data_IF_719017810857
#
_entry.id   IF_719017810857
#
_cell.length_a   1.000
_cell.length_b   1.000
_cell.length_c   1.000
_cell.angle_alpha   90.00
_cell.angle_beta   90.00
_cell.angle_gamma   90.00
#
_symmetry.space_group_name_H-M   'P 1'
#
loop_
_entity.id
_entity.type
_entity.pdbx_description
1 polymer ?
#
# COMPACT_ATOMS: atom_id res chain seq x y z
N UNK A 1 -39.41 -10.33 -27.75
CA UNK A 1 -38.68 -9.90 -28.48
C UNK A 1 -37.88 -8.29 -27.97
N UNK A 2 -36.44 -7.94 -27.89
CA UNK A 2 -36.62 -6.63 -27.16
C UNK A 2 -35.91 -5.93 -28.87
N UNK A 3 -36.41 -4.66 -28.37
CA UNK A 3 -35.54 -3.36 -29.38
C UNK A 3 -34.47 -1.85 -29.02
N UNK A 4 -33.78 -2.34 -29.58
CA UNK A 4 -32.72 -1.21 -29.19
C UNK A 4 -33.18 0.19 -29.60
N UNK A 5 -33.88 1.36 -29.06
CA UNK A 5 -34.16 2.65 -29.94
C UNK A 5 -33.30 3.16 -29.43
N UNK A 6 -32.89 4.09 -30.74
CA UNK A 6 -31.99 5.28 -30.56
C UNK A 6 -32.21 6.25 -30.82
N UNK A 7 -32.37 7.72 -29.88
CA UNK A 7 -32.95 8.96 -30.36
C UNK A 7 -31.41 9.84 -29.82
N UNK A 8 -31.37 10.86 -31.36
CA UNK A 8 -30.02 11.49 -31.11
C UNK A 8 -30.37 12.79 -30.03
N UNK A 9 -29.38 12.93 -29.31
CA UNK A 9 -29.60 14.40 -28.41
C UNK A 9 -30.58 13.88 -27.21
N UNK A 10 -31.16 12.43 -27.43
CA UNK A 10 -32.04 11.97 -25.86
C UNK A 10 -31.26 10.79 -25.47
N UNK A 11 -30.71 9.70 -26.24
CA UNK A 11 -29.94 8.39 -25.65
C UNK A 11 -30.64 7.52 -26.13
N UNK A 12 -30.03 6.27 -25.81
CA UNK A 12 -30.37 4.82 -25.87
C UNK A 12 -31.56 3.71 -24.45
N UNK A 13 -32.33 3.26 -25.09
CA UNK A 13 -33.55 2.96 -24.67
C UNK A 13 -33.85 1.69 -25.34
N UNK A 14 -34.08 0.87 -24.09
CA UNK A 14 -34.44 -0.76 -24.45
C UNK A 14 -35.99 -0.87 -24.25
N UNK A 15 -36.89 -1.46 -25.57
CA UNK A 15 -37.86 -1.74 -25.84
C UNK A 15 -38.30 -2.48 -25.96
N UNK A 16 -39.47 -3.40 -24.91
CA UNK A 16 -40.27 -5.30 -25.21
C UNK A 16 -41.16 -5.33 -24.25
N UNK A 17 -41.15 -6.40 -24.31
CA UNK A 17 -42.47 -6.72 -22.53
C UNK A 17 -41.77 -6.39 -21.55
N UNK A 18 -42.20 -7.12 -20.29
CA UNK A 18 -41.38 -6.42 -19.39
C UNK A 18 -40.71 -7.93 -18.75
N UNK A 19 -41.49 -8.60 -19.61
CA UNK A 19 -40.55 -10.00 -19.17
C UNK A 19 -39.78 -10.80 -19.72
N UNK A 20 -39.48 -9.72 -21.04
CA UNK A 20 -38.13 -9.86 -22.07
C UNK A 20 -37.14 -8.93 -21.21
N UNK A 21 -37.51 -8.07 -20.67
CA UNK A 21 -36.71 -7.34 -20.11
C UNK A 21 -35.81 -7.57 -18.71
N UNK A 22 -36.86 -8.05 -18.04
CA UNK A 22 -36.25 -8.49 -16.90
C UNK A 22 -35.67 -9.96 -17.25
N UNK A 23 -36.20 -10.70 -18.06
CA UNK A 23 -35.12 -11.91 -18.51
C UNK A 23 -33.74 -11.29 -19.25
N UNK A 24 -33.66 -10.26 -19.60
CA UNK A 24 -32.35 -9.59 -20.63
C UNK A 24 -31.33 -9.24 -19.11
N UNK A 25 -32.24 -8.58 -18.04
CA UNK A 25 -32.07 -7.92 -16.80
C UNK A 25 -30.77 -9.11 -16.14
N UNK A 26 -31.82 -10.21 -15.70
CA UNK A 26 -31.28 -11.08 -15.30
C UNK A 26 -29.97 -11.98 -15.77
N UNK A 27 -29.57 -12.02 -17.03
CA UNK A 27 -29.30 -12.54 -18.11
C UNK A 27 -27.62 -11.98 -18.04
N UNK A 28 -27.78 -10.08 -17.70
CA UNK A 28 -26.83 -9.69 -17.79
C UNK A 28 -26.37 -9.49 -16.10
N UNK A 29 -26.87 -9.87 -15.03
CA UNK A 29 -26.57 -9.75 -13.71
C UNK A 29 -25.53 -11.43 -13.54
N UNK A 30 -25.99 -12.22 -14.86
CA UNK A 30 -25.70 -13.44 -14.39
C UNK A 30 -24.19 -13.49 -15.83
N UNK A 31 -24.05 -12.51 -16.59
CA UNK A 31 -22.97 -12.43 -16.90
C UNK A 31 -22.25 -11.59 -16.56
N UNK A 32 -21.39 -12.20 -15.49
CA UNK A 32 -20.37 -10.94 -14.96
C UNK A 32 -19.38 -10.38 -15.98
N UNK A 33 -19.89 -9.04 -15.74
CA UNK A 33 -18.85 -8.02 -16.85
C UNK A 33 -17.67 -8.51 -16.53
N UNK A 34 -16.86 -9.08 -17.52
CA UNK A 34 -15.67 -8.87 -18.09
C UNK A 34 -14.84 -7.73 -18.16
N UNK A 35 -15.49 -6.23 -18.18
CA UNK A 35 -15.10 -5.34 -18.54
C UNK A 35 -14.72 -4.63 -17.52
N UNK A 36 -13.51 -4.93 -17.27
CA UNK A 36 -12.71 -3.84 -16.57
C UNK A 36 -12.51 -2.31 -16.55
N UNK A 37 -12.62 -1.31 -15.62
CA UNK A 37 -12.34 -0.27 -15.78
C UNK A 37 -11.08 0.25 -16.02
N UNK A 38 -10.53 1.13 -17.13
CA UNK A 38 -9.37 1.90 -17.59
C UNK A 38 -8.57 1.61 -15.96
N UNK A 39 -8.80 2.14 -15.14
CA UNK A 39 -7.81 1.67 -13.36
C UNK A 39 -7.83 0.62 -12.88
N UNK A 40 -8.95 -0.29 -12.89
CA UNK A 40 -8.76 -1.81 -13.19
C UNK A 40 -7.89 -2.48 -13.85
N UNK A 41 -8.11 -2.28 -15.34
CA UNK A 41 -6.93 -2.64 -16.03
C UNK A 41 -5.45 -2.32 -16.00
N UNK A 42 -5.61 -1.26 -15.62
CA UNK A 42 -3.75 -0.98 -15.27
C UNK A 42 -3.37 -1.45 -13.90
N UNK A 43 -4.19 -1.80 -12.97
CA UNK A 43 -3.54 -2.35 -11.67
C UNK A 43 -3.34 -4.22 -12.07
N UNK A 44 -4.33 -4.44 -13.36
CA UNK A 44 -4.31 -5.74 -13.25
C UNK A 44 -2.92 -5.93 -14.25
N UNK A 45 -1.88 -4.97 -15.03
CA UNK A 45 -0.91 -5.29 -16.05
C UNK A 45 -0.13 -4.52 -14.92
N UNK A 46 0.01 -4.16 -14.06
CA UNK A 46 0.87 -4.06 -13.27
C UNK A 46 1.16 -4.99 -12.30
N UNK A 47 0.15 -5.78 -11.81
CA UNK A 47 0.40 -7.16 -10.94
C UNK A 47 1.08 -8.04 -12.37
N UNK A 48 0.51 -8.06 -13.44
CA UNK A 48 1.30 -9.15 -14.19
C UNK A 48 2.72 -9.02 -14.76
N UNK A 49 2.69 -7.71 -14.81
CA UNK A 49 4.50 -6.97 -15.09
C UNK A 49 5.27 -7.08 -13.81
N UNK A 50 5.00 -7.24 -12.72
CA UNK A 50 5.62 -7.26 -11.33
C UNK A 50 5.77 -8.65 -11.28
N UNK A 51 4.85 -9.64 -11.75
CA UNK A 51 5.09 -11.31 -11.56
C UNK A 51 6.11 -11.59 -12.35
N UNK A 52 5.93 -10.89 -13.93
CA UNK A 52 6.91 -11.57 -14.96
C UNK A 52 8.17 -11.69 -14.65
N UNK A 53 8.82 -12.44 -14.42
CA UNK A 53 10.30 -12.66 -14.80
C UNK A 53 10.55 -12.51 -16.20
N UNK A 54 9.99 -12.64 -17.42
CA UNK A 54 10.49 -12.20 -19.03
C UNK A 54 9.29 -11.52 -19.50
N UNK A 55 9.56 -10.92 -20.35
CA UNK A 55 8.96 -9.78 -21.18
C UNK A 55 7.83 -10.53 -21.33
N UNK A 56 6.48 -9.68 -21.22
CA UNK A 56 5.49 -9.89 -21.38
C UNK A 56 4.36 -9.63 -22.92
N UNK A 57 4.29 -10.47 -23.56
CA UNK A 57 3.52 -10.43 -24.90
C UNK A 57 2.28 -9.40 -24.73
N UNK A 58 2.17 -8.34 -26.16
CA UNK A 58 0.92 -7.52 -25.19
C UNK A 58 0.02 -8.10 -25.91
N UNK A 59 -0.32 -9.33 -26.81
CA UNK A 59 -1.32 -9.71 -27.09
C UNK A 59 -1.87 -10.47 -25.72
N UNK A 60 -0.95 -11.20 -25.02
CA UNK A 60 -1.42 -12.16 -23.56
C UNK A 60 -2.14 -10.85 -22.68
N UNK A 61 -1.17 -9.78 -22.53
CA UNK A 61 -2.22 -8.55 -21.85
C UNK A 61 -3.72 -8.31 -22.34
N UNK A 62 -3.66 -8.52 -23.60
CA UNK A 62 -5.21 -7.83 -24.42
C UNK A 62 -6.05 -9.65 -24.46
N UNK A 63 -5.71 -10.36 -23.99
CA UNK A 63 -6.25 -11.64 -23.94
C UNK A 63 -6.81 -11.96 -22.86
N UNK A 64 -5.87 -11.90 -21.54
CA UNK A 64 -6.10 -12.13 -19.94
C UNK A 64 -7.24 -10.84 -20.05
N UNK A 65 -7.19 -9.67 -20.55
CA UNK A 65 -8.17 -8.29 -20.42
C UNK A 65 -9.50 -8.25 -21.03
N UNK A 66 -9.48 -9.54 -21.97
CA UNK A 66 -10.54 -9.40 -22.61
C UNK A 66 -10.77 -7.94 -23.49
N UNK A 67 -9.56 -7.23 -24.39
CA UNK A 67 -9.45 -5.62 -24.64
C UNK A 67 -8.77 -5.81 -26.00
N UNK A 68 -8.93 -4.90 -26.51
CA UNK A 68 -7.50 -4.98 -27.63
C UNK A 68 -6.40 -4.68 -27.45
N UNK A 69 -5.36 -4.90 -28.49
CA UNK A 69 -3.98 -4.57 -28.19
C UNK A 69 -3.68 -2.90 -28.12
N UNK A 70 -4.56 -2.47 -29.18
CA UNK A 70 -4.45 -1.17 -28.65
C UNK A 70 -4.97 -0.32 -27.51
N UNK A 71 -5.85 -1.25 -27.00
CA UNK A 71 -6.40 -0.71 -25.44
C UNK A 71 -5.09 -1.05 -23.91
N UNK A 72 -4.58 -2.24 -24.82
CA UNK A 72 -3.45 -2.05 -23.52
C UNK A 72 -2.32 -1.49 -23.73
N UNK A 73 -1.62 -0.92 -25.13
CA UNK A 73 -0.83 0.30 -25.61
C UNK A 73 -1.12 1.56 -24.86
N UNK A 74 -2.71 1.48 -25.11
CA UNK A 74 -2.58 3.08 -24.00
C UNK A 74 -3.24 3.22 -22.50
N UNK A 75 -3.52 1.81 -22.07
CA UNK A 75 -3.27 2.21 -21.09
C UNK A 75 -2.01 1.85 -20.03
N UNK A 76 -1.01 1.36 -21.25
CA UNK A 76 0.66 1.23 -20.65
C UNK A 76 1.35 2.59 -20.68
N UNK A 77 0.52 3.65 -21.70
CA UNK A 77 1.44 5.23 -22.06
C UNK A 77 0.80 5.51 -20.77
N UNK A 78 -0.06 5.45 -20.11
CA UNK A 78 -0.71 6.01 -18.59
C UNK A 78 -0.08 5.67 -17.59
N UNK A 79 0.36 4.06 -17.48
CA UNK A 79 1.70 3.54 -16.35
C UNK A 79 2.53 4.06 -16.51
N UNK A 80 3.12 4.79 -18.04
CA UNK A 80 4.35 5.46 -17.60
C UNK A 80 4.83 6.52 -17.00
N UNK A 81 3.88 7.68 -16.63
CA UNK A 81 3.88 8.59 -16.28
C UNK A 81 3.76 8.26 -14.27
N UNK A 82 3.21 7.31 -13.90
CA UNK A 82 3.10 7.26 -12.71
C UNK A 82 4.03 6.16 -12.00
N UNK A 83 4.98 5.15 -12.83
CA UNK A 83 6.10 4.43 -12.96
C UNK A 83 7.07 5.38 -12.78
N UNK A 84 7.22 6.51 -13.15
CA UNK A 84 8.25 7.72 -12.89
C UNK A 84 8.01 8.26 -11.49
N UNK A 85 6.94 8.09 -10.83
CA UNK A 85 7.31 8.52 -9.62
C UNK A 85 7.58 7.16 -8.55
N UNK A 86 7.92 5.83 -8.89
CA UNK A 86 8.67 5.25 -8.76
C UNK A 86 10.33 4.54 -8.55
N UNK A 87 11.01 5.06 -9.60
CA UNK A 87 11.43 4.94 -10.68
C UNK A 87 11.78 3.70 -11.23
N UNK A 88 10.42 3.70 -12.14
CA UNK A 88 10.27 2.00 -12.95
C UNK A 88 10.09 2.72 -14.05
N UNK A 89 10.35 2.10 -15.51
CA UNK A 89 10.24 2.42 -16.84
C UNK A 89 9.71 1.32 -16.80
N UNK A 90 9.39 1.30 -18.14
CA UNK A 90 8.16 0.11 -19.39
C UNK A 90 9.36 0.32 -20.08
N UNK A 91 9.83 -0.51 -20.65
CA UNK A 91 10.90 -1.48 -21.88
C UNK A 91 10.11 -2.05 -22.82
N UNK A 92 9.21 -1.13 -24.15
CA UNK A 92 8.74 -1.85 -24.85
C UNK A 92 9.44 -2.51 -26.22
N UNK A 93 9.44 -3.17 -26.89
CA UNK A 93 10.14 -3.75 -28.26
C UNK A 93 9.42 -4.47 -29.05
N UNK A 94 9.10 -3.92 -30.42
CA UNK A 94 8.62 -4.84 -31.04
C UNK A 94 8.84 -6.25 -31.22
N UNK A 95 8.11 -7.24 -30.71
CA UNK A 95 8.28 -8.55 -30.94
C UNK A 95 9.06 -9.14 -29.60
N UNK A 96 9.42 -8.13 -28.91
CA UNK A 96 10.22 -8.82 -27.45
C UNK A 96 9.09 -8.52 -26.19
N UNK A 97 8.17 -7.52 -26.10
CA UNK A 97 7.13 -7.48 -25.13
C UNK A 97 7.21 -6.14 -24.36
N UNK A 98 6.63 -6.09 -23.59
CA UNK A 98 6.78 -5.22 -22.54
C UNK A 98 7.33 -5.92 -20.92
N UNK A 99 8.29 -5.12 -20.37
CA UNK A 99 8.69 -5.54 -19.15
C UNK A 99 9.17 -3.98 -18.33
N UNK A 100 9.13 -4.24 -16.92
CA UNK A 100 8.98 -3.16 -16.24
C UNK A 100 10.25 -3.89 -15.76
N UNK A 101 11.16 -2.44 -15.31
CA UNK A 101 12.41 -2.57 -14.85
C UNK A 101 12.87 -1.42 -14.02
N UNK A 102 13.63 -1.76 -13.04
CA UNK A 102 13.89 -1.03 -12.14
C UNK A 102 14.51 -1.81 -10.74
N UNK A 103 14.81 -0.95 -9.77
CA UNK A 103 15.45 -1.34 -8.51
C UNK A 103 14.32 -2.25 -7.91
N UNK A 104 14.62 -3.68 -6.78
CA UNK A 104 13.78 -4.39 -6.60
C UNK A 104 13.12 -3.62 -5.51
N UNK A 105 13.34 -2.55 -4.54
CA UNK A 105 13.45 -1.61 -3.82
C UNK A 105 11.54 -0.84 -4.38
N UNK A 106 11.84 -0.19 -5.22
CA UNK A 106 11.20 0.15 -6.08
C UNK A 106 9.78 -0.73 -6.75
N UNK A 107 10.40 -1.74 -7.24
CA UNK A 107 9.14 -2.90 -7.80
C UNK A 107 8.48 -3.29 -6.29
N UNK A 108 9.13 -3.41 -5.10
CA UNK A 108 8.04 -4.03 -3.71
C UNK A 108 7.66 -2.70 -3.10
N UNK A 109 8.47 -1.09 -3.65
CA UNK A 109 7.07 -0.58 -2.87
C UNK A 109 5.73 0.13 -3.64
N UNK A 110 5.99 -0.50 -5.08
CA UNK A 110 4.75 -0.23 -5.99
C UNK A 110 4.02 -1.18 -5.29
N UNK A 111 4.30 -2.48 -5.37
CA UNK A 111 3.37 -3.70 -5.19
C UNK A 111 2.97 -3.47 -3.47
N UNK A 112 3.55 -3.51 -2.69
CA UNK A 112 2.73 -2.72 -1.09
C UNK A 112 1.78 -1.87 -1.43
N UNK A 113 1.98 -0.67 -2.08
CA UNK A 113 1.31 0.30 -2.48
C UNK A 113 0.03 0.04 -3.06
N UNK A 114 0.23 -1.00 -4.09
CA UNK A 114 -1.27 -1.58 -5.00
C UNK A 114 -1.74 -2.63 -3.95
N UNK A 115 -1.41 -2.97 -3.00
CA UNK A 115 -2.04 -3.82 -1.92
C UNK A 115 -2.32 -2.83 -1.02
N UNK A 116 -2.11 -1.92 -0.34
CA UNK A 116 -2.61 -0.66 0.19
C UNK A 116 -3.27 -0.01 -0.36
N UNK A 117 -3.71 -0.20 -1.37
CA UNK A 117 -4.57 0.98 -1.70
C UNK A 117 -5.81 -0.04 -2.48
N UNK A 118 -5.71 -1.45 -2.70
CA UNK A 118 -7.08 -2.35 -3.26
C UNK A 118 -7.40 -3.10 -1.95
N UNK A 119 -7.11 -3.22 -0.94
CA UNK A 119 -7.42 -4.15 0.28
C UNK A 119 -7.61 -3.33 1.51
N UNK A 120 -8.94 -2.85 1.95
CA UNK A 120 -9.02 -2.56 3.09
C UNK A 120 -8.81 -3.44 4.22
N UNK A 121 -8.45 -2.87 5.63
CA UNK A 121 -7.88 -3.57 6.61
C UNK A 121 -8.86 -4.31 7.05
N UNK A 122 -9.82 -4.27 6.99
CA UNK A 122 -11.33 -5.21 7.01
C UNK A 122 -11.17 -6.36 6.77
N UNK A 123 -10.35 -6.43 5.18
CA UNK A 123 -10.38 -7.41 3.72
C UNK A 123 -9.26 -8.24 4.45
N UNK A 124 -7.89 -7.43 4.64
CA UNK A 124 -6.77 -8.12 4.76
C UNK A 124 -6.74 -8.97 6.40
N UNK A 125 -7.13 -8.33 7.24
CA UNK A 125 -7.49 -9.08 8.22
C UNK A 125 -8.78 -10.23 8.20
N UNK A 126 -9.69 -10.22 7.17
CA UNK A 126 -10.49 -11.24 7.02
C UNK A 126 -10.02 -12.45 6.49
N UNK A 127 -8.88 -12.10 5.48
CA UNK A 127 -8.15 -13.03 4.89
C UNK A 127 -7.28 -13.72 5.50
N UNK A 128 -6.71 -12.95 6.67
CA UNK A 128 -5.59 -13.33 7.08
C UNK A 128 -6.46 -14.40 9.02
N UNK A 129 -7.54 -13.72 9.14
CA UNK A 129 -8.56 -14.68 10.17
C UNK A 129 -8.97 -15.78 9.70
N UNK A 130 -9.81 -15.42 8.61
CA UNK A 130 -11.01 -16.42 7.66
C UNK A 130 -9.87 -18.05 7.39
N UNK A 131 -9.12 -17.89 7.17
CA UNK A 131 -8.32 -19.23 7.37
C UNK A 131 -9.29 -20.62 7.94
N UNK A 132 -10.14 -19.93 8.61
CA UNK A 132 -10.49 -21.38 9.54
C UNK A 132 -12.09 -21.68 8.70
N UNK A 133 -13.13 -20.79 7.75
CA UNK A 133 -14.27 -21.50 7.39
C UNK A 133 -14.08 -20.35 5.96
N UNK A 134 -14.61 -21.28 5.08
CA UNK A 134 -15.25 -21.00 3.64
C UNK A 134 -15.05 -20.74 2.58
N UNK A 135 -14.55 -21.51 1.90
CA UNK A 135 -14.94 -21.50 0.40
C UNK A 135 -16.34 -21.46 0.20
N UNK A 136 -16.58 -20.23 -0.30
CA UNK A 136 -17.83 -19.16 -0.87
C UNK A 136 -17.80 -18.13 -1.11
N UNK A 137 -17.82 -17.46 -2.42
CA UNK A 137 -18.10 -16.45 -3.04
C UNK A 137 -17.35 -15.72 -4.27
N UNK A 138 -17.42 -16.37 -5.26
CA UNK A 138 -17.54 -16.22 -6.48
C UNK A 138 -17.73 -14.68 -6.58
N UNK A 139 -16.98 -13.35 -6.87
CA UNK A 139 -17.45 -12.13 -7.84
C UNK A 139 -17.39 -10.91 -7.04
N UNK A 140 -16.19 -10.99 -6.23
CA UNK A 140 -15.30 -9.25 -6.02
C UNK A 140 -13.88 -10.07 -6.36
N UNK A 141 -13.73 -11.16 -7.10
CA UNK A 141 -12.22 -11.89 -7.02
C UNK A 141 -11.56 -11.35 -7.84
N UNK A 142 -11.21 -10.41 -8.59
CA UNK A 142 -10.01 -10.23 -10.10
C UNK A 142 -9.37 -9.52 -9.71
N UNK A 143 -9.46 -8.36 -8.11
CA UNK A 143 -8.21 -7.49 -8.80
C UNK A 143 -7.72 -7.87 -7.20
N UNK A 144 -8.45 -7.85 -6.20
CA UNK A 144 -7.96 -8.73 -4.82
C UNK A 144 -6.93 -9.96 -4.58
N UNK A 145 -7.67 -11.03 -5.80
CA UNK A 145 -7.34 -12.30 -6.32
C UNK A 145 -5.49 -11.97 -6.84
N UNK A 146 -5.53 -11.29 -7.82
CA UNK A 146 -4.56 -11.11 -8.58
C UNK A 146 -3.49 -10.07 -7.52
N UNK A 147 -3.67 -9.50 -7.00
CA UNK A 147 -2.72 -8.49 -5.75
C UNK A 147 -2.63 -9.42 -4.74
N UNK A 148 -3.49 -10.15 -4.64
CA UNK A 148 -2.80 -11.68 -3.42
C UNK A 148 -2.04 -12.73 -4.31
N UNK A 149 -2.18 -12.30 -5.07
CA UNK A 149 -1.49 -13.22 -6.19
C UNK A 149 0.16 -12.76 -6.32
N UNK A 150 0.75 -11.73 -6.10
CA UNK A 150 2.09 -11.27 -5.09
C UNK A 150 2.70 -11.29 -4.65
N UNK A 151 1.61 -11.72 -3.67
CA UNK A 151 1.81 -12.77 -2.45
C UNK A 151 1.35 -13.62 -1.80
N UNK A 152 1.86 -14.86 -1.65
CA UNK A 152 0.78 -16.39 -1.53
C UNK A 152 0.52 -15.52 0.02
N UNK A 153 -1.11 -16.43 -0.15
CA UNK A 153 -1.72 -16.07 1.12
C UNK A 153 -1.35 -16.59 1.99
N UNK A 154 -0.60 -17.98 2.03
CA UNK A 154 -0.14 -18.96 3.09
C UNK A 154 1.24 -18.50 3.61
N UNK A 155 1.58 -17.65 2.40
CA UNK A 155 3.18 -16.67 2.89
C UNK A 155 2.69 -15.67 4.11
N UNK A 156 1.53 -14.68 4.09
CA UNK A 156 0.89 -13.94 5.06
C UNK A 156 0.10 -14.60 6.37
N UNK A 157 0.60 -15.23 5.86
CA UNK A 157 -0.25 -15.88 7.57
C UNK A 157 0.49 -16.69 8.24
N UNK A 158 1.61 -16.98 7.98
CA UNK A 158 3.20 -17.69 8.22
C UNK A 158 3.87 -16.52 8.50
N UNK A 159 3.63 -15.44 8.10
CA UNK A 159 4.38 -14.10 8.12
C UNK A 159 3.99 -13.29 9.65
N UNK A 160 2.62 -13.54 9.36
CA UNK A 160 1.77 -13.03 10.66
C UNK A 160 2.03 -13.78 12.03
N UNK A 161 1.94 -14.80 11.68
CA UNK A 161 2.19 -15.65 12.72
C UNK A 161 3.55 -15.38 13.44
N UNK A 162 4.74 -15.41 12.67
CA UNK A 162 6.12 -15.14 12.85
C UNK A 162 6.42 -13.95 13.90
N UNK A 163 5.33 -12.94 13.19
CA UNK A 163 5.64 -11.65 13.68
C UNK A 163 4.60 -11.80 15.24
N UNK A 164 3.45 -12.09 15.08
CA UNK A 164 2.96 -12.39 16.32
C UNK A 164 3.43 -12.95 17.46
N UNK A 165 4.12 -14.18 17.82
CA UNK A 165 4.78 -15.23 18.16
C UNK A 165 6.15 -13.74 18.97
N UNK A 166 7.10 -13.29 18.30
CA UNK A 166 8.08 -12.21 18.61
C UNK A 166 7.28 -11.02 19.14
N UNK A 167 6.03 -10.41 18.71
CA UNK A 167 5.67 -9.28 19.22
C UNK A 167 4.94 -9.53 20.83
N UNK A 168 4.74 -10.56 20.97
CA UNK A 168 4.60 -11.23 22.36
C UNK A 168 5.83 -10.72 23.32
N UNK A 169 6.95 -10.93 22.77
CA UNK A 169 8.36 -10.39 23.19
C UNK A 169 8.44 -9.06 23.69
N UNK A 170 8.11 -8.07 22.97
CA UNK A 170 7.92 -6.68 22.63
C UNK A 170 6.87 -5.97 23.59
N UNK A 171 7.90 -5.28 24.90
CA UNK A 171 7.24 -4.03 25.46
C UNK A 171 6.66 -3.12 24.81
N UNK A 172 6.09 -3.09 23.49
CA UNK A 172 5.34 -2.08 22.97
C UNK A 172 4.37 -2.48 21.73
N UNK A 173 3.55 -2.01 21.81
CA UNK A 173 2.26 -1.88 20.84
C UNK A 173 2.51 -1.50 19.35
N UNK A 174 2.44 -2.03 18.46
CA UNK A 174 2.39 -1.25 16.95
C UNK A 174 1.71 -1.17 16.94
N UNK A 175 0.91 -0.09 15.65
CA UNK A 175 -0.41 0.92 15.55
C UNK A 175 -0.98 -0.82 14.07
N UNK A 176 -2.36 -0.75 14.52
CA UNK A 176 -2.64 -1.58 13.48
C UNK A 176 -2.87 -1.56 12.00
N UNK A 177 -2.43 -0.71 11.50
CA UNK A 177 -2.36 -0.07 10.10
C UNK A 177 -0.75 -0.50 9.77
N UNK A 178 -0.05 -0.21 10.85
CA UNK A 178 1.50 0.02 10.49
C UNK A 178 1.94 -1.81 11.19
N UNK A 179 1.63 -2.60 11.64
CA UNK A 179 1.68 -4.19 11.55
C UNK A 179 0.68 -4.42 10.36
N UNK A 180 0.20 -4.07 10.02
CA UNK A 180 -0.01 -4.80 8.44
C UNK A 180 0.74 -4.92 7.40
N UNK A 181 1.23 -3.12 7.43
CA UNK A 181 2.45 -3.02 6.56
C UNK A 181 3.41 -4.01 6.61
N UNK A 182 3.65 -4.14 7.73
CA UNK A 182 4.90 -4.82 7.96
C UNK A 182 4.48 -7.02 7.61
N UNK A 183 3.56 -6.96 7.57
CA UNK A 183 3.21 -8.29 7.21
C UNK A 183 3.57 -8.56 5.91
N UNK A 184 2.64 -7.66 5.24
CA UNK A 184 2.46 -7.39 3.76
C UNK A 184 3.84 -7.11 3.25
N UNK A 185 5.17 -5.97 3.46
CA UNK A 185 6.36 -6.31 3.16
C UNK A 185 7.51 -7.50 2.98
N UNK A 186 7.01 -7.90 4.66
CA UNK A 186 7.18 -9.43 4.78
C UNK A 186 7.43 -10.45 3.90
N UNK A 187 6.44 -10.45 3.82
CA UNK A 187 5.95 -11.58 2.90
C UNK A 187 5.90 -11.60 1.70
N UNK A 188 6.24 -10.31 0.76
CA UNK A 188 6.30 -9.81 -0.32
C UNK A 188 8.27 -10.08 -0.50
N UNK A 189 8.69 -9.39 0.28
CA UNK A 189 10.44 -10.13 0.83
C UNK A 189 10.55 -11.28 0.54
N UNK A 190 10.13 -12.61 1.25
CA UNK A 190 10.04 -13.82 0.90
C UNK A 190 9.80 -14.31 -0.04
N UNK A 191 8.78 -13.81 -0.93
CA UNK A 191 8.49 -14.05 -2.35
C UNK A 191 9.34 -13.46 -3.24
N UNK A 192 9.72 -12.44 -2.75
CA UNK A 192 11.36 -12.19 -3.77
C UNK A 192 12.22 -12.66 -3.88
N UNK A 193 12.64 -13.08 -2.43
CA UNK A 193 13.74 -13.71 -1.92
C UNK A 193 13.71 -15.24 -2.69
N UNK A 194 12.63 -15.97 -2.61
CA UNK A 194 12.35 -17.25 -3.57
C UNK A 194 12.76 -17.20 -4.70
N UNK A 195 12.29 -15.98 -5.89
CA UNK A 195 12.32 -15.89 -6.93
C UNK A 195 13.69 -15.12 -7.20
N UNK A 196 14.81 -14.92 -6.19
CA UNK A 196 16.35 -14.93 -6.47
C UNK A 196 16.45 -13.78 -6.81
N UNK A 197 15.58 -12.44 -6.11
CA UNK A 197 15.58 -10.80 -6.20
C UNK A 197 15.53 -10.31 -4.83
N UNK A 198 16.83 -9.38 -4.80
CA UNK A 198 17.22 -9.41 -3.56
C UNK A 198 17.23 -7.70 -3.45
N UNK A 199 16.70 -6.89 -2.73
CA UNK A 199 17.30 -5.61 -2.45
C UNK A 199 18.62 -5.14 -1.95
N UNK A 200 19.12 -3.77 -1.97
CA UNK A 200 20.47 -3.59 -2.02
C UNK A 200 20.43 -2.53 -0.69
N UNK A 201 21.15 -2.56 -0.14
CA UNK A 201 20.87 -1.11 0.61
C UNK A 201 23.17 -0.84 0.88
N UNK A 202 23.03 -0.02 1.34
CA UNK A 202 24.23 1.16 1.19
C UNK A 202 25.36 0.68 2.59
N UNK A 203 26.41 -0.22 2.34
CA UNK A 203 26.91 -0.51 3.33
C UNK A 203 27.22 -0.02 4.67
N UNK A 204 27.70 1.38 4.26
CA UNK A 204 27.21 2.33 5.48
C UNK A 204 26.39 2.39 6.16
N UNK A 205 25.05 2.67 5.66
CA UNK A 205 23.65 2.50 6.05
C UNK A 205 23.28 1.72 6.91
N UNK A 206 23.66 0.70 6.20
CA UNK A 206 23.73 -0.86 6.60
C UNK A 206 24.25 -0.94 8.22
N UNK A 207 25.86 -0.57 8.56
CA UNK A 207 26.16 -0.52 9.54
C UNK A 207 25.52 0.31 10.56
N UNK A 208 24.75 1.62 10.20
CA UNK A 208 24.03 2.90 11.02
C UNK A 208 22.65 2.09 11.71
N UNK A 209 22.30 1.07 10.73
CA UNK A 209 20.97 0.33 11.32
C UNK A 209 21.53 -0.90 12.32
N UNK A 210 22.25 -1.90 11.97
CA UNK A 210 22.95 -2.77 12.94
C UNK A 210 23.08 -2.24 14.59
N UNK A 211 23.51 -0.77 14.53
CA UNK A 211 23.24 -0.01 15.89
C UNK A 211 22.70 0.07 16.82
N UNK A 212 21.17 -0.23 16.27
CA UNK A 212 19.85 -0.01 16.17
C UNK A 212 19.20 -1.08 17.41
N UNK A 213 18.44 -0.51 17.91
CA UNK A 213 17.77 -1.97 18.99
C UNK A 213 16.50 -2.37 17.65
N UNK A 214 15.90 -1.70 17.06
CA UNK A 214 14.73 -2.18 15.92
C UNK A 214 16.15 -3.95 15.04
N UNK A 215 17.16 -3.42 14.82
CA UNK A 215 17.92 -4.39 14.12
C UNK A 215 18.06 -5.74 14.72
N UNK A 216 17.70 -5.80 15.74
CA UNK A 216 18.44 -7.06 16.72
C UNK A 216 16.74 -7.43 16.68
N UNK A 217 15.75 -7.10 16.40
CA UNK A 217 15.05 -7.50 16.33
C UNK A 217 14.28 -7.61 14.82
N UNK A 218 14.85 -7.15 14.07
CA UNK A 218 14.86 -7.68 12.77
C UNK A 218 15.42 -9.03 12.20
N UNK A 219 16.66 -9.04 12.80
CA UNK A 219 17.76 -10.05 12.94
C UNK A 219 16.44 -11.40 13.41
N UNK A 220 15.57 -11.20 14.95
CA UNK A 220 14.87 -12.63 15.44
C UNK A 220 13.95 -13.55 14.32
N UNK A 221 13.68 -12.25 13.25
CA UNK A 221 12.48 -11.80 13.07
C UNK A 221 13.22 -13.03 11.54
N UNK A 222 13.96 -12.28 10.87
CA UNK A 222 14.63 -13.00 9.88
C UNK A 222 15.02 -14.18 10.07
N UNK A 223 15.43 -14.54 10.88
CA UNK A 223 16.14 -15.70 11.50
C UNK A 223 14.99 -17.12 11.39
N UNK A 224 13.91 -16.72 12.45
CA UNK A 224 12.73 -17.29 12.69
C UNK A 224 12.29 -17.64 11.06
N UNK A 225 12.22 -16.35 10.27
CA UNK A 225 11.52 -16.75 8.76
C UNK A 225 12.06 -18.03 7.99
N UNK A 226 13.67 -17.63 8.24
CA UNK A 226 14.55 -18.49 7.56
C UNK A 226 14.01 -20.02 7.80
N UNK A 227 14.15 -20.51 9.06
CA UNK A 227 13.61 -21.69 9.96
C UNK A 227 12.19 -21.84 9.24
N UNK A 228 11.39 -20.97 9.15
CA UNK A 228 10.23 -21.04 8.59
C UNK A 228 9.93 -21.63 6.84
N UNK A 229 10.66 -20.83 6.72
CA UNK A 229 10.57 -20.57 4.76
C UNK A 229 11.58 -21.90 4.25
N UNK A 230 13.02 -22.41 4.86
CA UNK A 230 14.21 -22.81 4.79
C UNK A 230 14.91 -21.97 3.85
N UNK A 231 15.43 -20.36 3.61
CA UNK A 231 15.46 -19.89 3.12
C UNK A 231 16.92 -19.21 3.58
N UNK A 232 17.85 -18.52 3.12
CA UNK A 232 18.67 -17.91 3.37
C UNK A 232 18.31 -16.38 3.27
N UNK A 233 18.23 -15.37 4.35
CA UNK A 233 17.82 -14.07 4.23
C UNK A 233 18.88 -13.01 4.17
N UNK A 234 19.11 -12.86 3.31
CA UNK A 234 20.33 -11.82 3.12
C UNK A 234 20.54 -10.18 4.08
N UNK A 235 21.88 -10.00 4.64
CA UNK A 235 21.50 -8.80 6.07
C UNK A 235 21.16 -8.06 5.02
N UNK A 236 21.11 -7.37 3.78
CA UNK A 236 20.56 -6.15 3.25
C UNK A 236 18.91 -6.48 3.56
N UNK A 237 18.48 -7.23 3.40
CA UNK A 237 17.00 -7.76 3.66
C UNK A 237 16.85 -7.84 4.83
N UNK A 238 17.60 -8.09 6.43
CA UNK A 238 17.31 -7.58 7.64
C UNK A 238 17.51 -5.91 7.69
N UNK A 239 17.79 -5.25 7.05
CA UNK A 239 18.20 -3.74 7.02
C UNK A 239 16.85 -3.24 6.91
N UNK A 240 16.36 -3.78 5.57
CA UNK A 240 14.79 -3.61 4.85
C UNK A 240 14.14 -3.40 6.50
N UNK A 241 13.99 -4.98 6.50
CA UNK A 241 13.31 -4.98 7.74
C UNK A 241 13.26 -4.07 9.01
N UNK A 242 14.36 -3.54 8.93
CA UNK A 242 14.62 -2.56 10.54
C UNK A 242 13.84 -1.60 10.14
N UNK A 243 14.36 -0.83 8.82
CA UNK A 243 13.61 0.70 8.23
C UNK A 243 12.09 0.09 8.19
N UNK A 244 11.62 -0.96 8.35
CA UNK A 244 10.42 -0.75 8.06
C UNK A 244 9.64 -0.77 9.79
N UNK A 245 10.32 -1.74 10.95
CA UNK A 245 10.38 -1.85 12.09
C UNK A 245 10.38 -0.24 12.70
N UNK A 246 11.62 0.73 12.16
CA UNK A 246 11.22 1.60 12.55
C UNK A 246 10.29 2.77 12.27
N UNK A 247 9.95 2.35 10.66
CA UNK A 247 8.88 3.24 10.20
C UNK A 247 7.23 2.66 10.64
N UNK A 248 7.34 1.40 11.29
CA UNK A 248 6.11 0.63 12.46
C UNK A 248 6.01 1.46 13.73
N UNK A 249 7.15 2.36 14.14
CA UNK A 249 6.94 2.65 15.25
C UNK A 249 5.99 3.61 15.67
N UNK A 250 5.12 3.39 16.66
CA UNK A 250 5.01 2.33 18.35
C UNK A 250 4.71 3.32 19.02
N UNK A 251 3.17 3.24 19.55
CA UNK A 251 3.09 3.64 21.07
C UNK A 251 3.89 2.95 21.68
N UNK A 252 4.44 4.25 21.79
CA UNK A 252 5.15 4.31 23.30
C UNK A 252 4.83 5.09 24.21
N UNK A 253 3.76 4.54 26.00
CA UNK A 253 3.18 4.96 26.56
C UNK A 253 3.87 5.74 27.98
N UNK A 254 4.98 5.62 27.97
CA UNK A 254 5.62 6.06 29.04
C UNK A 254 7.21 6.52 28.90
N UNK A 255 8.25 5.94 27.85
CA UNK A 255 9.58 6.12 27.57
C UNK A 255 9.47 7.29 27.13
N UNK A 256 9.15 7.78 25.64
CA UNK A 256 9.12 9.58 24.66
C UNK A 256 9.81 10.07 25.37
N UNK A 257 9.18 10.93 26.72
CA UNK A 257 9.90 11.95 27.29
C UNK A 257 11.01 12.10 27.57
N UNK A 258 11.99 11.19 27.36
CA UNK A 258 13.36 11.29 27.66
C UNK A 258 14.67 10.92 26.78
N UNK A 259 14.24 11.06 25.81
CA UNK A 259 15.22 11.19 24.83
C UNK A 259 15.43 12.36 23.73
N UNK A 260 16.45 13.34 23.63
CA UNK A 260 16.49 14.72 22.76
C UNK A 260 16.19 14.76 21.33
N UNK A 261 15.84 13.86 20.72
CA UNK A 261 15.44 13.53 19.49
C UNK A 261 13.35 13.70 19.79
N UNK A 262 13.05 13.17 20.98
CA UNK A 262 11.71 13.22 20.72
C UNK A 262 11.15 14.47 21.69
N UNK A 263 12.01 14.64 22.45
CA UNK A 263 11.52 16.55 23.24
C UNK A 263 11.17 17.36 21.94
N UNK A 264 12.11 17.07 21.03
CA UNK A 264 11.95 18.24 19.32
C UNK A 264 11.10 17.64 18.79
N UNK A 265 10.45 16.59 19.02
CA UNK A 265 9.15 16.24 18.13
C UNK A 265 7.97 16.54 18.81
N UNK A 266 7.94 16.76 20.04
CA UNK A 266 6.69 16.99 21.43
C UNK A 266 7.07 18.40 21.58
N UNK A 267 7.84 19.52 20.80
CA UNK A 267 7.79 20.72 20.73
C UNK A 267 7.30 21.02 19.84
N UNK A 268 7.68 20.37 18.62
CA UNK A 268 6.92 20.24 17.16
C UNK A 268 5.24 20.11 17.31
N UNK A 269 4.95 19.13 17.85
CA UNK A 269 4.00 18.54 17.80
C UNK A 269 3.00 19.88 19.00
N UNK A 270 3.44 20.36 20.08
CA UNK A 270 3.02 21.46 20.74
C UNK A 270 2.33 22.33 19.60
N UNK A 271 3.43 23.03 19.51
CA UNK A 271 4.03 24.10 17.95
C UNK A 271 2.60 24.36 16.98
N UNK A 272 3.03 23.26 16.73
CA UNK A 272 1.49 23.07 15.68
C UNK A 272 -0.10 23.30 16.37
N UNK A 273 -0.19 22.53 17.40
CA UNK A 273 -1.46 22.81 17.91
C UNK A 273 -1.89 23.81 18.06
N UNK A 274 -1.00 24.42 18.68
CA UNK A 274 -0.63 26.04 19.00
C UNK A 274 -1.19 26.84 17.86
N UNK A 275 -0.87 26.58 16.80
CA UNK A 275 -0.50 27.51 15.75
C UNK A 275 -2.13 27.41 15.20
N UNK A 276 -2.30 25.96 15.02
CA UNK A 276 -4.08 25.48 14.20
C UNK A 276 -4.95 26.25 15.37
N UNK A 277 -4.54 25.96 16.86
CA UNK A 277 -5.64 26.41 17.83
C UNK A 277 -5.82 27.70 17.45
N UNK A 278 -4.96 28.95 17.76
CA UNK A 278 -4.89 30.05 17.20
C UNK A 278 -5.77 30.84 15.95
N UNK A 279 -5.34 30.31 14.99
CA UNK A 279 -5.97 29.75 13.35
C UNK A 279 -7.65 29.73 13.49
N UNK A 280 -7.82 28.98 14.31
CA UNK A 280 -9.49 28.62 14.51
C UNK A 280 -10.01 29.24 15.40
N UNK A 281 -9.68 29.34 16.48
CA UNK A 281 -9.78 30.46 17.41
C UNK A 281 -10.38 29.58 18.93
N UNK A 282 -9.79 27.69 18.94
CA UNK A 282 -9.74 26.61 19.75
C UNK A 282 -8.21 26.60 20.77
N UNK A 283 -8.58 26.92 22.19
CA UNK A 283 -7.52 26.78 22.58
C UNK A 283 -7.51 25.16 22.98
N UNK A 284 -6.27 24.42 22.95
CA UNK A 284 -6.25 23.28 22.83
C UNK A 284 -5.00 22.86 24.18
N UNK A 285 -4.78 23.76 24.37
CA UNK A 285 -3.41 23.26 25.24
C UNK A 285 -3.79 22.53 26.66
N UNK A 286 -5.07 22.21 27.25
CA UNK A 286 -5.93 21.25 27.58
C UNK A 286 -5.82 19.52 27.13
N UNK A 287 -5.75 19.85 26.12
CA UNK A 287 -5.96 18.70 25.44
C UNK A 287 -5.01 17.72 25.51
N UNK A 288 -4.77 16.91 26.75
CA UNK A 288 -3.51 16.29 26.35
C UNK A 288 -4.08 14.93 25.40
N UNK A 289 -5.24 14.12 25.43
CA UNK A 289 -5.20 13.41 24.09
C UNK A 289 -5.16 13.42 23.27
N UNK A 290 -5.67 14.66 22.77
CA UNK A 290 -4.73 15.21 20.70
C UNK A 290 -3.62 15.60 21.15
N UNK A 291 -2.16 15.93 22.08
CA UNK A 291 -1.47 16.05 22.30
C UNK A 291 -0.11 14.49 22.21
N UNK A 292 -0.51 13.58 22.83
CA UNK A 292 -0.69 12.10 23.00
C UNK A 292 -0.90 11.95 21.60
N UNK A 293 -1.54 11.88 21.17
CA UNK A 293 -1.77 11.03 19.92
C UNK A 293 -1.13 11.59 18.39
N UNK A 294 -1.22 13.00 18.46
CA UNK A 294 -0.39 13.68 17.27
C UNK A 294 1.21 13.68 17.84
N UNK A 295 1.93 13.30 19.13
CA UNK A 295 3.08 12.80 19.07
C UNK A 295 2.93 11.70 18.80
N UNK A 296 2.56 11.00 18.59
CA UNK A 296 2.61 9.04 18.51
C UNK A 296 2.51 8.76 17.54
N UNK A 297 1.67 9.63 16.93
CA UNK A 297 2.05 9.18 14.94
C UNK A 297 2.87 10.65 14.36
N UNK A 298 3.72 11.90 14.70
CA UNK A 298 4.12 12.46 13.87
C UNK A 298 5.73 11.93 13.95
N UNK A 299 6.34 11.27 14.92
CA UNK A 299 7.40 10.16 15.03
C UNK A 299 7.24 9.39 13.45
N UNK A 300 6.43 8.60 13.50
CA UNK A 300 6.92 7.36 12.17
C UNK A 300 6.42 8.24 10.80
N UNK A 301 5.83 9.13 10.86
CA UNK A 301 5.38 10.24 9.74
C UNK A 301 6.64 10.73 9.09
N UNK A 302 7.41 11.89 9.91
CA UNK A 302 8.77 12.18 9.76
C UNK A 302 9.19 11.48 8.99
N UNK A 303 10.18 10.09 10.00
CA UNK A 303 10.61 9.11 9.58
C UNK A 303 10.52 8.50 8.25
N UNK A 304 9.03 7.99 7.80
CA UNK A 304 8.86 8.12 6.51
C UNK A 304 8.83 9.08 5.34
N UNK A 305 8.89 10.24 5.75
CA UNK A 305 9.15 11.33 4.56
C UNK A 305 10.66 11.68 4.64
N UNK A 306 11.11 11.44 5.72
CA UNK A 306 12.91 11.64 5.57
C UNK A 306 13.11 10.52 4.31
N UNK A 307 13.25 8.86 4.57
CA UNK A 307 13.32 7.71 4.41
C UNK A 307 12.25 7.95 2.99
N UNK A 308 11.88 9.17 2.02
CA UNK A 308 10.89 9.26 0.74
C UNK A 308 10.04 7.91 0.84
N UNK A 309 9.81 7.35 2.24
CA UNK A 309 8.25 6.29 1.85
C UNK A 309 7.19 6.86 1.82
N UNK A 310 6.19 6.21 0.79
CA UNK A 310 5.02 6.77 0.85
C UNK A 310 4.05 6.64 1.91
N UNK A 311 3.79 7.36 2.28
CA UNK A 311 2.36 7.84 3.30
C UNK A 311 1.06 7.49 2.41
N UNK A 312 0.01 6.58 2.86
CA UNK A 312 -1.31 6.25 2.42
C UNK A 312 -2.14 6.33 3.44
N UNK A 313 -3.00 7.48 2.70
CA UNK A 313 -4.22 7.60 3.37
C UNK A 313 -5.62 7.47 3.04
N UNK A 314 -6.41 6.01 2.85
CA UNK A 314 -7.25 5.97 2.25
C UNK A 314 -8.50 6.99 2.89
N UNK A 315 -8.38 7.74 3.81
CA UNK A 315 -9.46 8.53 3.80
C UNK A 315 -9.06 10.28 3.43
N UNK A 316 -7.77 10.42 2.84
CA UNK A 316 -7.40 12.07 2.30
C UNK A 316 -8.42 12.53 1.84
N UNK A 317 -8.91 12.09 0.61
CA UNK A 317 -10.00 12.70 -0.44
C UNK A 317 -11.38 12.93 0.70
N UNK A 318 -11.81 11.98 1.54
CA UNK A 318 -12.77 12.51 2.31
C UNK A 318 -12.57 13.63 2.77
N UNK A 319 -11.52 13.80 4.15
CA UNK A 319 -11.06 14.55 4.92
C UNK A 319 -10.99 16.04 3.76
N UNK A 320 -10.61 15.98 3.17
CA UNK A 320 -10.24 17.17 2.19
C UNK A 320 -11.68 17.57 1.36
N UNK A 321 -12.50 16.93 1.29
CA UNK A 321 -13.86 17.53 1.37
C UNK A 321 -14.72 17.20 2.41
N UNK A 322 -14.92 16.77 3.70
CA UNK A 322 -15.78 17.09 4.99
C UNK A 322 -15.11 18.00 5.69
N UNK A 323 -13.41 18.33 5.64
CA UNK A 323 -13.32 19.22 6.41
C UNK A 323 -12.18 20.40 5.66
N UNK A 324 -12.60 20.55 4.84
CA UNK A 324 -11.97 21.92 3.60
C UNK A 324 -10.73 22.83 4.16
N UNK A 325 -11.42 23.67 4.75
CA UNK A 325 -10.73 24.78 5.59
C UNK A 325 -10.02 24.08 6.72
N UNK A 326 -10.23 23.17 7.47
CA UNK A 326 -9.39 22.42 8.65
C UNK A 326 -8.16 22.13 7.88
N UNK A 327 -8.14 21.60 6.76
CA UNK A 327 -7.48 20.91 5.94
C UNK A 327 -6.19 21.72 5.47
N UNK A 328 -6.75 22.80 4.79
CA UNK A 328 -5.68 24.24 4.24
C UNK A 328 -5.00 24.90 5.30
N UNK A 329 -5.27 24.81 6.59
CA UNK A 329 -4.91 25.56 7.97
C UNK A 329 -3.90 24.31 8.56
N UNK A 330 -4.07 23.03 8.85
CA UNK A 330 -3.44 22.23 9.38
C UNK A 330 -2.08 22.02 8.16
N UNK A 331 -2.23 22.00 7.17
CA UNK A 331 -1.40 22.03 5.64
C UNK A 331 -0.64 22.79 6.07
N UNK A 332 -0.52 24.29 6.02
CA UNK A 332 -0.37 25.39 6.60
C UNK A 332 0.82 25.74 7.50
N UNK A 333 -0.07 25.31 8.50
CA UNK A 333 0.75 24.96 10.03
C UNK A 333 2.07 24.06 9.90
N UNK A 334 1.35 22.45 9.27
CA UNK A 334 2.52 21.35 8.88
C UNK A 334 4.18 22.56 8.47
N UNK A 335 3.23 23.11 6.94
CA UNK A 335 4.81 23.58 6.30
C UNK A 335 5.11 24.39 6.94
N UNK A 336 4.63 24.77 8.01
CA UNK A 336 5.49 26.39 8.59
C UNK A 336 6.49 25.84 9.51
N UNK A 337 5.87 24.69 10.34
CA UNK A 337 6.81 23.81 11.75
C UNK A 337 7.69 22.95 11.00
N UNK A 338 8.14 22.69 9.83
CA UNK A 338 8.58 21.68 9.05
C UNK A 338 8.98 22.05 7.69
N UNK A 339 9.79 23.39 7.83
CA UNK A 339 10.20 23.82 6.45
C UNK A 339 10.89 23.45 5.84
N UNK A 340 12.23 22.00 6.31
CA UNK A 340 13.00 21.37 5.65
C UNK A 340 12.68 20.21 5.07
N UNK A 341 11.63 19.87 5.44
CA UNK A 341 10.67 18.91 4.53
C UNK A 341 9.39 18.98 3.25
N UNK A 342 9.26 18.30 2.23
CA UNK A 342 8.70 18.49 1.42
C UNK A 342 7.86 17.56 1.84
N UNK A 343 6.31 17.94 3.01
CA UNK A 343 5.38 16.81 3.24
C UNK A 343 4.27 16.76 2.53
N UNK A 344 3.67 15.47 2.40
CA UNK A 344 2.91 15.06 1.22
C UNK A 344 1.53 15.72 1.78
N UNK A 345 0.79 15.60 1.48
CA UNK A 345 -0.67 16.01 1.69
C UNK A 345 -1.13 14.84 2.80
N UNK A 346 -1.03 13.73 2.63
CA UNK A 346 -1.08 11.94 2.77
C UNK A 346 -0.47 12.01 4.41
#
# INVERSE_FOLDING_TARGET
HLTLLKKSGVGIRIAGAKEDIEALRLALLKQQPNEYTPEERQTMMLCTLLEAGEPTKLVALANDLNVTIGTVSSDLTKLEGMLHDYNLQLIRKRGYGVELVGEEESKRKLMSDLISTHLDESEFLSIVKDNIRNKAGKSMASISEKLLGLVEKEKLIIVERVIEEIHREWNYHIADSAYIGLVVHLALAIERIQQGENIHIDSTYLESLKATPEYNMAEKISRKLEQVFQIDIPEAETGYITMHLQGAKLRYENELMNQPAQLKIAEKAKSLIDHVGRKIGVDFTDDYSLFQGLVTHLAPALFRVKQRMRIHNPLLEKIKQDYASLFDIVKDSVTNTFPELNIPDE
#
